data_IF_130120173774
#
_entry.id   IF_130120173774
#
_cell.length_a   1.000
_cell.length_b   1.000
_cell.length_c   1.000
_cell.angle_alpha   90.00
_cell.angle_beta   90.00
_cell.angle_gamma   90.00
#
_symmetry.space_group_name_H-M   'P 1'
#
loop_
_entity.id
_entity.type
_entity.pdbx_description
1 polymer ?
#
# COMPACT_ATOMS: atom_id res chain seq x y z
N UNK A 1 21.90 -61.88 -61.55
CA UNK A 1 22.67 -61.97 -60.00
C UNK A 1 21.96 -60.55 -59.45
N UNK A 2 21.10 -60.29 -58.87
CA UNK A 2 20.50 -59.20 -57.99
C UNK A 2 21.17 -59.28 -56.78
N UNK A 3 21.61 -58.29 -55.91
CA UNK A 3 22.01 -58.41 -54.40
C UNK A 3 20.92 -57.80 -54.00
N UNK A 4 20.11 -58.23 -53.16
CA UNK A 4 18.80 -57.10 -52.28
C UNK A 4 19.54 -57.35 -50.71
N UNK A 5 19.94 -55.91 -50.87
CA UNK A 5 20.51 -54.85 -49.15
C UNK A 5 19.57 -54.93 -48.72
N UNK A 6 19.54 -55.38 -47.77
CA UNK A 6 18.66 -55.33 -46.22
C UNK A 6 18.60 -54.27 -45.63
N UNK A 7 17.69 -53.32 -45.74
CA UNK A 7 17.82 -52.20 -45.05
C UNK A 7 17.37 -52.14 -43.39
N UNK A 8 18.38 -52.51 -42.71
CA UNK A 8 18.11 -52.41 -41.29
C UNK A 8 17.44 -51.27 -40.92
N UNK A 9 16.52 -51.15 -40.52
CA UNK A 9 15.63 -50.02 -39.67
C UNK A 9 16.31 -49.80 -38.06
N UNK A 10 16.93 -48.90 -38.40
CA UNK A 10 17.46 -49.02 -36.30
C UNK A 10 15.56 -48.57 -35.76
N UNK A 11 15.39 -49.56 -35.28
CA UNK A 11 14.37 -49.45 -34.15
C UNK A 11 15.19 -48.02 -32.95
N UNK A 12 14.38 -46.85 -32.99
CA UNK A 12 14.47 -45.51 -32.08
C UNK A 12 13.59 -46.34 -30.97
N UNK A 13 14.59 -47.08 -29.74
CA UNK A 13 14.08 -47.28 -28.63
C UNK A 13 13.93 -46.53 -27.82
N UNK A 14 12.13 -45.69 -27.68
CA UNK A 14 11.54 -45.01 -27.24
C UNK A 14 11.88 -45.41 -25.55
N UNK A 15 12.78 -44.76 -25.32
CA UNK A 15 13.31 -45.22 -23.45
C UNK A 15 11.80 -44.55 -22.72
N UNK A 16 10.88 -45.88 -22.06
CA UNK A 16 9.56 -45.87 -21.70
C UNK A 16 10.48 -45.40 -20.19
N UNK A 17 9.72 -44.64 -20.18
CA UNK A 17 9.61 -44.13 -18.40
C UNK A 17 9.17 -45.04 -17.43
N UNK A 18 9.83 -45.63 -16.34
CA UNK A 18 9.46 -46.87 -15.31
C UNK A 18 8.32 -45.80 -13.98
N UNK A 19 7.22 -46.47 -13.44
CA UNK A 19 6.87 -45.58 -12.53
C UNK A 19 7.67 -45.75 -11.56
N UNK A 20 8.16 -46.36 -11.12
CA UNK A 20 8.89 -46.06 -10.07
C UNK A 20 9.88 -44.69 -10.02
N UNK A 21 10.83 -44.36 -11.09
CA UNK A 21 11.12 -43.30 -11.95
C UNK A 21 10.18 -41.78 -11.42
N UNK A 22 8.86 -42.10 -12.10
CA UNK A 22 7.62 -41.33 -11.87
C UNK A 22 7.40 -40.67 -10.12
N UNK A 23 7.64 -41.89 -9.56
CA UNK A 23 7.11 -42.22 -8.13
C UNK A 23 8.43 -41.15 -7.52
N UNK A 24 9.70 -41.44 -7.66
CA UNK A 24 10.50 -40.72 -6.76
C UNK A 24 10.43 -39.32 -7.23
N UNK A 25 10.19 -38.99 -8.62
CA UNK A 25 10.12 -37.48 -8.98
C UNK A 25 9.20 -36.71 -8.15
N UNK A 26 7.86 -37.18 -8.06
CA UNK A 26 6.44 -36.59 -7.43
C UNK A 26 6.75 -36.33 -5.92
N UNK A 27 8.00 -37.40 -5.14
CA UNK A 27 8.28 -37.65 -3.92
C UNK A 27 9.07 -36.38 -3.76
N UNK A 28 10.06 -36.30 -4.53
CA UNK A 28 11.45 -35.40 -3.93
C UNK A 28 10.67 -33.98 -4.72
N UNK A 29 9.93 -33.88 -5.42
CA UNK A 29 9.17 -32.44 -5.80
C UNK A 29 8.12 -32.32 -4.62
N UNK A 30 7.17 -33.23 -4.20
CA UNK A 30 6.57 -32.80 -3.21
C UNK A 30 7.56 -32.11 -1.75
N UNK A 31 8.41 -32.91 -1.54
CA UNK A 31 9.26 -32.48 -0.09
C UNK A 31 9.58 -31.20 -0.78
N UNK A 32 10.28 -30.96 -1.73
CA UNK A 32 10.76 -29.15 -2.15
C UNK A 32 9.94 -28.20 -2.11
N UNK A 33 8.60 -28.33 -2.43
CA UNK A 33 7.71 -27.48 -2.37
C UNK A 33 7.09 -27.34 -0.90
N UNK A 34 6.77 -28.22 0.08
CA UNK A 34 6.84 -28.62 1.58
C UNK A 34 7.42 -27.59 1.92
N UNK A 35 9.15 -27.41 1.67
CA UNK A 35 9.71 -27.07 2.22
C UNK A 35 9.58 -25.34 2.06
N UNK A 36 9.39 -24.95 0.91
CA UNK A 36 9.55 -23.59 0.00
C UNK A 36 8.52 -23.13 0.78
N UNK A 37 7.40 -23.62 0.99
CA UNK A 37 6.14 -22.72 0.70
C UNK A 37 6.09 -21.70 2.32
N UNK A 38 6.40 -21.84 3.19
CA UNK A 38 6.77 -21.30 4.50
C UNK A 38 7.48 -19.78 4.24
N UNK A 39 8.37 -20.36 3.80
CA UNK A 39 9.52 -19.06 2.78
C UNK A 39 8.99 -18.03 2.17
N UNK A 40 8.05 -18.59 1.14
CA UNK A 40 7.34 -17.55 0.50
C UNK A 40 6.47 -16.78 1.00
N UNK A 41 5.48 -17.58 2.14
CA UNK A 41 4.75 -15.81 2.76
C UNK A 41 5.27 -15.24 3.48
N UNK A 42 6.86 -15.40 4.01
CA UNK A 42 7.48 -14.00 4.87
C UNK A 42 8.04 -13.02 3.26
N UNK A 43 7.97 -13.48 2.45
CA UNK A 43 8.68 -12.46 1.53
C UNK A 43 7.71 -11.82 0.49
N UNK A 44 6.37 -12.48 0.32
CA UNK A 44 5.50 -11.86 0.03
C UNK A 44 4.62 -10.89 1.17
N UNK A 45 4.79 -10.56 2.43
CA UNK A 45 4.86 -9.67 3.53
C UNK A 45 5.54 -8.45 3.51
N UNK A 46 6.87 -9.13 2.94
CA UNK A 46 8.01 -8.06 2.87
C UNK A 46 7.43 -7.21 1.65
N UNK A 47 7.01 -7.88 0.44
CA UNK A 47 6.64 -6.95 -0.43
C UNK A 47 5.94 -5.83 -0.57
N UNK A 48 4.75 -6.31 0.25
CA UNK A 48 3.66 -5.32 0.64
C UNK A 48 4.18 -4.35 1.56
N UNK A 49 4.76 -4.18 2.05
CA UNK A 49 5.56 -3.54 3.01
C UNK A 49 6.61 -2.66 2.62
N UNK A 50 7.09 -3.03 1.06
CA UNK A 50 7.88 -2.05 0.05
C UNK A 50 7.01 -1.92 -0.38
N UNK A 51 5.95 -2.04 -0.92
CA UNK A 51 4.73 -1.38 -1.77
C UNK A 51 4.10 -0.26 -1.10
N UNK A 52 3.91 -0.50 0.03
CA UNK A 52 3.41 0.75 1.13
C UNK A 52 4.10 1.84 1.41
N UNK A 53 5.37 1.32 1.62
CA UNK A 53 6.75 2.79 1.89
C UNK A 53 6.54 3.12 0.86
N UNK A 54 6.48 2.61 -0.46
CA UNK A 54 6.75 3.36 -2.11
C UNK A 54 5.24 4.56 -2.23
N UNK A 55 3.94 4.06 -2.03
CA UNK A 55 2.54 4.17 -2.03
C UNK A 55 2.99 5.94 -0.90
N UNK A 56 3.52 5.70 0.42
CA UNK A 56 3.55 6.64 1.56
C UNK A 56 4.54 7.61 1.09
N UNK A 57 5.44 7.15 0.71
CA UNK A 57 6.52 8.57 0.12
C UNK A 57 5.80 9.31 -1.20
N UNK A 58 5.14 8.60 -1.88
CA UNK A 58 4.27 9.23 -3.10
C UNK A 58 3.25 10.43 -3.09
N UNK A 59 2.34 9.72 -1.67
CA UNK A 59 1.78 10.65 -1.07
C UNK A 59 2.26 11.64 -0.34
N UNK A 60 3.40 11.34 0.45
CA UNK A 60 4.16 12.77 0.92
C UNK A 60 4.49 13.74 0.10
N UNK A 61 4.79 13.13 -1.05
CA UNK A 61 5.71 13.90 -2.08
C UNK A 61 4.36 14.83 -2.90
N UNK A 62 3.22 13.87 -2.92
CA UNK A 62 2.03 14.57 -3.52
C UNK A 62 2.11 16.03 -2.71
N UNK A 63 1.57 16.09 -1.82
CA UNK A 63 0.90 16.90 -0.58
C UNK A 63 2.23 17.53 -0.87
N UNK A 64 3.14 17.81 -0.57
CA UNK A 64 4.66 18.59 -0.86
C UNK A 64 4.14 19.56 -2.10
N UNK A 65 4.32 18.88 -3.38
CA UNK A 65 4.07 19.64 -4.27
C UNK A 65 3.52 20.45 -4.93
N UNK A 66 2.39 19.73 -3.98
CA UNK A 66 0.72 20.80 -4.00
C UNK A 66 1.27 22.19 -3.47
N UNK A 67 1.69 21.70 -1.90
CA UNK A 67 1.93 23.06 -1.35
C UNK A 67 2.94 24.29 -1.75
N UNK A 68 3.83 23.51 -2.80
CA UNK A 68 5.24 24.41 -3.33
C UNK A 68 4.27 25.01 -4.79
N UNK A 69 2.67 24.39 -5.22
CA UNK A 69 2.46 24.79 -6.30
C UNK A 69 1.66 25.86 -5.66
N UNK A 70 0.94 25.97 -4.66
CA UNK A 70 -0.42 26.35 -4.34
C UNK A 70 0.04 27.35 -3.28
N UNK A 71 1.42 26.98 -2.56
CA UNK A 71 1.26 28.03 -0.89
C UNK A 71 0.97 27.68 0.12
N UNK A 72 -0.28 26.45 -0.19
CA UNK A 72 -1.12 25.96 1.04
C UNK A 72 -1.19 24.63 0.58
N UNK A 73 -1.40 23.99 2.22
CA UNK A 73 -2.00 22.75 1.73
C UNK A 73 -3.66 22.19 1.03
N UNK A 74 -3.85 21.37 0.45
CA UNK A 74 -5.19 20.98 0.25
C UNK A 74 -6.00 20.76 1.09
N UNK A 75 -7.11 21.22 1.18
CA UNK A 75 -8.71 20.61 2.17
C UNK A 75 -8.61 21.33 3.62
N UNK A 76 -7.00 21.93 3.89
CA UNK A 76 -6.56 21.70 5.33
C UNK A 76 -7.98 22.79 5.99
N UNK A 77 -8.84 22.75 7.24
CA UNK A 77 -9.47 23.58 7.61
C UNK A 77 -8.61 23.78 9.04
N UNK A 78 -8.19 22.62 9.74
CA UNK A 78 -7.67 22.08 10.95
C UNK A 78 -6.84 21.14 11.17
N UNK A 79 -6.14 20.73 11.88
CA UNK A 79 -5.41 19.67 11.54
C UNK A 79 -6.15 18.39 11.60
N UNK A 80 -6.19 17.73 10.51
CA UNK A 80 -7.08 16.84 10.44
C UNK A 80 -5.84 15.59 9.98
N UNK A 81 -6.66 14.53 10.49
CA UNK A 81 -6.55 13.19 10.08
C UNK A 81 -6.99 12.15 8.94
N UNK A 82 -7.01 12.49 7.64
CA UNK A 82 -7.69 11.67 6.59
C UNK A 82 -7.22 9.89 6.86
N UNK A 83 -8.18 9.40 6.08
CA UNK A 83 -8.35 7.88 6.51
C UNK A 83 -9.19 7.47 7.39
N UNK A 84 -8.84 5.90 7.72
CA UNK A 84 -9.29 4.68 9.09
C UNK A 84 -9.50 6.16 10.31
N UNK A 85 -10.25 5.81 10.92
CA UNK A 85 -10.76 6.76 12.17
C UNK A 85 -11.02 8.12 11.92
N UNK A 86 -10.57 8.91 10.87
CA UNK A 86 -10.52 10.49 11.00
C UNK A 86 -11.81 10.61 9.44
N UNK A 87 -11.31 11.83 8.78
CA UNK A 87 -12.02 12.23 7.95
C UNK A 87 -12.02 11.49 6.57
N UNK A 88 -12.70 11.06 5.61
CA UNK A 88 -12.73 10.04 4.18
C UNK A 88 -11.22 11.17 3.37
N UNK A 89 -10.05 10.76 2.88
CA UNK A 89 -9.13 10.76 2.43
C UNK A 89 -9.40 11.40 0.77
N UNK A 90 -10.80 11.00 0.43
CA UNK A 90 -11.27 10.89 -0.95
C UNK A 90 -10.99 12.25 -1.71
N UNK A 91 -11.24 13.21 -0.93
CA UNK A 91 -11.55 14.46 -1.68
C UNK A 91 -10.03 15.19 -1.30
N UNK A 92 -8.93 14.62 -0.43
CA UNK A 92 -7.95 14.87 -1.12
C UNK A 92 -7.05 13.73 -2.33
N UNK A 93 -7.59 13.14 -2.60
CA UNK A 93 -7.14 12.50 -3.73
C UNK A 93 -7.56 12.43 -4.94
N UNK A 94 -8.51 13.17 -4.82
CA UNK A 94 -9.63 13.66 -6.23
C UNK A 94 -8.66 14.98 -6.24
N UNK A 95 -8.07 16.29 -5.62
CA UNK A 95 -7.54 17.22 -5.62
C UNK A 95 -6.02 16.55 -6.10
N UNK A 96 -5.00 16.20 -5.56
CA UNK A 96 -4.62 15.59 -5.84
C UNK A 96 -4.17 14.73 -7.63
N UNK A 97 -4.82 14.33 -7.83
CA UNK A 97 -5.19 13.56 -9.06
C UNK A 97 -5.57 14.30 -10.17
N UNK A 98 -6.52 15.26 -9.81
CA UNK A 98 -6.71 16.43 -10.45
C UNK A 98 -8.45 16.03 -11.12
N UNK A 99 -8.64 15.58 -10.10
CA UNK A 99 -10.16 14.54 -10.33
C UNK A 99 -11.32 15.40 -9.97
N UNK A 100 -12.43 16.29 -10.68
CA UNK A 100 -13.48 17.12 -10.47
C UNK A 100 -14.76 16.71 -9.38
N UNK A 101 -14.30 15.92 -8.41
CA UNK A 101 -15.48 14.99 -8.10
C UNK A 101 -15.18 15.84 -6.49
N UNK A 102 -16.10 15.58 -5.68
CA UNK A 102 -16.22 15.81 -4.09
C UNK A 102 -15.48 17.39 -3.79
N UNK A 103 -14.66 17.77 -2.81
CA UNK A 103 -14.35 18.87 -2.94
C UNK A 103 -13.69 19.94 -3.96
N UNK A 104 -13.20 18.71 -4.90
CA UNK A 104 -12.46 19.72 -6.25
C UNK A 104 -13.40 19.38 -7.33
N UNK A 105 -14.78 19.60 -7.09
CA UNK A 105 -15.68 19.28 -7.73
C UNK A 105 -15.32 21.16 -8.88
N UNK A 106 -16.14 20.80 -10.10
CA UNK A 106 -15.85 22.28 -11.28
C UNK A 106 -17.24 23.34 -10.26
N UNK A 107 -16.46 24.70 -10.31
CA UNK A 107 -17.04 25.50 -9.49
C UNK A 107 -16.96 26.59 -10.90
N UNK A 108 -17.44 27.04 -11.58
CA UNK A 108 -17.75 28.05 -12.92
C UNK A 108 -16.99 27.08 -14.17
N UNK A 109 -16.99 26.05 -14.15
CA UNK A 109 -16.04 25.48 -15.12
C UNK A 109 -14.49 25.07 -14.93
N UNK A 110 -13.86 25.71 -13.18
CA UNK A 110 -12.51 25.15 -12.47
C UNK A 110 -12.75 24.31 -11.47
N UNK A 111 -12.09 23.71 -11.56
CA UNK A 111 -11.76 22.68 -9.84
C UNK A 111 -11.30 23.63 -8.68
N UNK A 112 -12.52 23.43 -7.59
CA UNK A 112 -12.24 24.25 -6.77
C UNK A 112 -11.09 24.57 -5.99
N UNK A 113 -10.86 23.56 -5.79
CA UNK A 113 -9.62 23.06 -5.02
C UNK A 113 -7.93 22.38 -5.74
N UNK A 114 -7.90 22.28 -7.01
CA UNK A 114 -6.79 22.17 -8.11
C UNK A 114 -7.01 22.57 -9.56
N UNK A 115 -7.43 24.27 -9.57
CA UNK A 115 -7.62 24.91 -10.59
C UNK A 115 -7.20 24.72 -11.72
N UNK A 116 -5.66 24.34 -11.59
CA UNK A 116 -4.61 24.24 -12.29
C UNK A 116 -4.78 23.06 -12.98
N UNK A 117 -5.32 22.13 -12.71
CA UNK A 117 -5.75 20.66 -13.23
C UNK A 117 -4.10 19.90 -13.03
N UNK A 118 -2.98 19.86 -11.70
CA UNK A 118 -1.85 19.74 -11.76
C UNK A 118 -1.91 18.16 -11.56
N UNK A 119 -1.80 17.14 -12.17
CA UNK A 119 -1.81 15.62 -11.85
C UNK A 119 -0.53 15.37 -10.92
N UNK A 120 -0.72 15.70 -9.80
CA UNK A 120 0.58 15.74 -8.38
C UNK A 120 0.96 13.93 -8.20
N UNK A 121 -0.26 13.46 -8.39
CA UNK A 121 0.06 11.41 -7.84
C UNK A 121 -1.09 10.90 -8.78
N UNK A 122 -0.47 10.00 -9.13
CA UNK A 122 -1.45 8.63 -10.26
C UNK A 122 -1.13 7.41 -9.91
N UNK A 123 -1.88 7.05 -8.99
CA UNK A 123 -1.96 5.23 -8.13
C UNK A 123 -2.67 4.86 -9.41
N UNK A 124 -2.98 3.41 -9.23
CA UNK A 124 -3.44 2.60 -9.96
C UNK A 124 -4.77 2.59 -9.41
N UNK A 125 -5.81 2.24 -10.03
CA UNK A 125 -7.12 1.88 -9.34
C UNK A 125 -7.21 0.40 -9.19
N UNK A 126 -8.25 -0.07 -8.06
CA UNK A 126 -8.46 -1.19 -7.65
C UNK A 126 -8.65 -2.06 -8.83
N UNK A 127 -8.21 -3.49 -8.51
CA UNK A 127 -8.49 -4.55 -9.26
C UNK A 127 -9.74 -5.24 -8.59
N UNK A 128 -10.32 -5.28 -7.38
CA UNK A 128 -11.48 -5.74 -6.65
C UNK A 128 -12.08 -4.36 -6.39
N UNK A 129 -12.88 -4.04 -6.92
CA UNK A 129 -14.08 -3.04 -6.04
C UNK A 129 -14.63 -3.43 -4.60
N UNK A 130 -14.78 -4.84 -4.71
CA UNK A 130 -15.78 -5.66 -3.62
C UNK A 130 -14.84 -5.45 -2.02
N UNK A 131 -13.52 -5.54 -2.58
CA UNK A 131 -12.34 -6.00 -1.47
C UNK A 131 -10.80 -5.10 -2.28
N UNK A 132 -10.90 -3.57 -1.88
CA UNK A 132 -9.89 -2.31 -2.83
C UNK A 132 -8.85 -3.12 -2.19
N UNK A 133 -7.64 -2.94 -2.61
CA UNK A 133 -6.11 -3.11 -2.27
C UNK A 133 -5.55 -2.04 -3.12
N UNK A 134 -4.08 -1.96 -2.78
CA UNK A 134 -3.32 -1.40 -3.78
C UNK A 134 -3.73 -0.46 -4.62
N UNK A 135 -4.28 0.15 -4.32
CA UNK A 135 -5.05 1.48 -5.56
C UNK A 135 -6.38 2.26 -5.36
N UNK A 136 -6.90 2.84 -5.85
CA UNK A 136 -8.15 4.16 -5.57
C UNK A 136 -8.94 3.01 -5.89
N UNK A 137 -9.88 3.16 -4.87
CA UNK A 137 -11.25 2.50 -4.73
C UNK A 137 -12.10 3.42 -5.49
N UNK A 138 -13.67 2.79 -5.75
CA UNK A 138 -14.97 3.71 -6.06
C UNK A 138 -15.16 5.00 -5.12
N UNK A 139 -14.85 4.26 -4.14
CA UNK A 139 -14.88 5.30 -2.82
C UNK A 139 -13.66 6.97 -2.69
N UNK A 140 -12.99 7.02 -3.64
CA UNK A 140 -11.91 7.68 -4.17
C UNK A 140 -10.62 7.49 -3.02
N UNK A 141 -11.17 6.94 -2.10
CA UNK A 141 -10.34 6.59 -1.12
C UNK A 141 -8.78 5.90 -1.46
N UNK A 142 -7.39 5.69 -1.06
CA UNK A 142 -6.40 4.98 -1.66
C UNK A 142 -5.94 4.15 -0.52
N UNK A 143 -6.04 3.03 -1.09
CA UNK A 143 -5.78 1.72 -0.25
C UNK A 143 -4.52 0.81 0.06
N UNK A 144 -4.07 0.42 0.85
CA UNK A 144 -2.85 0.09 0.90
C UNK A 144 -3.34 -1.72 0.16
N UNK A 145 -1.59 -2.72 0.55
CA UNK A 145 -1.58 -3.62 -0.09
C UNK A 145 -2.45 -5.07 1.11
N UNK A 146 -2.74 -4.54 2.09
CA UNK A 146 -3.95 -4.76 3.22
C UNK A 146 -5.11 -4.92 3.01
N UNK A 147 -5.85 -3.63 2.25
CA UNK A 147 -6.99 -3.20 2.27
C UNK A 147 -7.38 -1.99 3.23
N UNK A 148 -6.92 -1.59 3.93
CA UNK A 148 -7.10 -0.58 4.67
C UNK A 148 -6.59 1.04 3.92
N UNK A 149 -7.70 2.06 4.08
CA UNK A 149 -6.90 3.44 3.55
C UNK A 149 -5.84 3.56 4.42
N UNK A 150 -4.88 4.28 3.39
CA UNK A 150 -3.80 5.01 4.13
C UNK A 150 -4.35 6.04 4.93
N UNK A 151 -3.62 6.56 5.81
CA UNK A 151 -3.84 7.78 6.97
C UNK A 151 -2.62 8.54 6.73
N UNK A 152 -3.34 9.63 6.65
CA UNK A 152 -2.49 10.94 6.35
C UNK A 152 -2.83 11.79 7.20
N UNK A 153 -1.46 12.23 7.59
CA UNK A 153 -1.93 14.05 8.43
C UNK A 153 -1.23 15.11 8.28
N UNK A 154 -1.80 16.29 8.22
CA UNK A 154 -1.33 17.39 7.57
C UNK A 154 -0.92 18.46 8.76
N UNK A 155 -0.08 19.16 8.64
CA UNK A 155 0.12 20.72 9.37
C UNK A 155 -0.61 21.22 8.88
N UNK A 156 -1.43 21.64 9.53
CA UNK A 156 -2.35 23.16 9.03
C UNK A 156 -1.86 24.77 9.47
N UNK A 157 -1.12 24.46 10.95
CA UNK A 157 -0.93 25.89 11.46
C UNK A 157 0.74 25.83 10.81
N UNK A 158 1.05 25.28 10.04
CA UNK A 158 2.44 25.98 9.43
C UNK A 158 3.18 25.67 9.96
N UNK A 159 3.59 25.20 11.45
CA UNK A 159 4.40 25.11 12.73
C UNK A 159 5.59 24.24 12.43
N UNK A 160 5.66 23.16 11.00
CA UNK A 160 6.47 22.33 11.32
C UNK A 160 5.97 21.22 12.07
N UNK A 161 5.51 21.02 12.92
CA UNK A 161 5.04 20.12 14.01
C UNK A 161 4.15 19.09 13.88
N UNK A 162 3.70 17.83 13.75
CA UNK A 162 2.80 16.87 13.55
C UNK A 162 3.03 16.00 14.52
N UNK A 163 1.85 15.72 15.21
CA UNK A 163 1.92 14.74 16.80
C UNK A 163 2.11 13.65 16.45
N UNK A 164 3.32 12.76 16.90
CA UNK A 164 3.28 11.61 16.65
C UNK A 164 2.17 10.70 16.67
N UNK A 165 1.45 9.65 16.07
CA UNK A 165 0.12 8.76 16.42
C UNK A 165 0.88 7.85 17.58
N UNK A 166 2.03 7.67 17.36
CA UNK A 166 2.64 6.74 18.10
C UNK A 166 3.26 6.81 19.41
N UNK A 167 3.06 8.40 19.26
CA UNK A 167 3.66 9.42 20.83
C UNK A 167 5.55 8.54 20.60
N UNK A 168 5.69 8.52 21.62
CA UNK A 168 7.30 7.96 21.73
C UNK A 168 7.39 6.57 21.88
N UNK A 169 6.14 5.93 21.21
CA UNK A 169 6.16 4.39 21.39
C UNK A 169 7.35 3.19 20.30
N UNK A 170 8.22 3.98 20.00
CA UNK A 170 9.25 3.34 19.06
C UNK A 170 9.37 3.70 17.72
N UNK A 171 8.20 4.84 16.94
CA UNK A 171 8.18 5.26 15.78
C UNK A 171 8.72 6.97 15.64
N UNK A 172 9.72 7.37 16.79
CA UNK A 172 10.75 8.56 16.10
C UNK A 172 10.11 9.70 17.48
N UNK A 173 10.37 10.84 17.38
CA UNK A 173 10.47 12.04 17.91
C UNK A 173 8.89 12.22 17.94
N UNK A 174 7.91 13.12 19.14
CA UNK A 174 7.04 13.17 19.14
C UNK A 174 7.43 15.02 19.63
N UNK A 175 6.90 15.59 18.83
CA UNK A 175 6.15 16.14 17.77
C UNK A 175 6.91 15.59 16.36
N UNK A 176 6.53 15.12 15.63
CA UNK A 176 7.29 14.88 14.11
C UNK A 176 7.88 16.32 13.54
N UNK A 177 9.13 16.79 13.12
CA UNK A 177 9.45 17.93 12.36
C UNK A 177 9.00 17.68 10.74
N UNK A 178 8.08 17.82 10.28
CA UNK A 178 7.35 17.65 9.01
C UNK A 178 6.16 18.53 9.36
N UNK A 179 5.58 18.49 7.64
CA UNK A 179 4.43 19.57 7.37
C UNK A 179 3.28 18.20 6.71
N UNK A 180 4.07 17.60 7.01
CA UNK A 180 2.91 16.19 6.15
C UNK A 180 3.61 14.86 6.06
N UNK A 181 2.52 13.84 7.37
CA UNK A 181 3.14 12.20 7.98
C UNK A 181 1.85 11.88 6.75
N UNK A 182 2.04 10.28 6.57
CA UNK A 182 1.21 9.34 6.17
C UNK A 182 1.55 8.23 6.93
N UNK A 183 0.78 7.34 7.11
CA UNK A 183 0.79 5.89 7.85
C UNK A 183 -0.24 4.42 6.84
N UNK A 184 0.66 3.22 6.91
CA UNK A 184 -0.59 2.09 6.75
C UNK A 184 -0.78 1.46 8.26
N UNK A 185 -1.87 0.84 8.18
CA UNK A 185 -2.31 0.16 9.52
C UNK A 185 -1.78 -1.34 9.70
N UNK A 186 -0.74 -1.72 8.13
CA UNK A 186 -0.22 -3.12 7.72
C UNK A 186 -1.38 -3.71 8.07
N UNK A 187 -1.14 -5.38 8.41
CA UNK A 187 -1.92 -6.51 8.36
C UNK A 187 -3.28 -6.54 9.01
N UNK A 188 -2.95 -6.45 10.58
CA UNK A 188 -3.57 -6.28 10.71
C UNK A 188 -4.98 -5.14 11.39
N UNK A 189 -4.93 -3.87 10.48
CA UNK A 189 -5.49 -2.92 10.36
C UNK A 189 -5.51 -1.92 11.51
N UNK A 190 -4.99 -2.15 12.65
CA UNK A 190 -4.99 -1.34 13.82
C UNK A 190 -3.70 -1.04 13.89
N UNK A 191 -3.95 0.54 14.42
CA UNK A 191 -2.44 1.07 14.98
C UNK A 191 -1.68 0.75 15.82
N UNK A 192 -0.12 0.87 15.89
CA UNK A 192 0.74 -0.19 16.67
C UNK A 192 0.20 -1.68 16.89
N UNK A 193 -0.34 -2.50 16.75
CA UNK A 193 -0.32 -3.96 16.98
C UNK A 193 -1.80 -4.48 17.88
N UNK A 194 -2.08 -2.88 18.27
CA UNK A 194 -3.50 -2.75 18.98
C UNK A 194 -4.81 -4.06 18.80
N UNK A 195 -5.46 -4.12 19.47
CA UNK A 195 -6.61 -4.97 19.51
C UNK A 195 -7.77 -4.05 18.08
N UNK A 196 -8.66 -4.89 17.87
CA UNK A 196 -9.50 -3.81 16.90
C UNK A 196 -10.38 -3.15 16.86
N UNK A 197 -11.00 -2.93 18.59
CA UNK A 197 -10.95 -1.79 19.03
C UNK A 197 -10.77 -0.70 19.42
N UNK A 198 -8.78 -0.44 19.10
CA UNK A 198 -8.53 0.38 18.86
C UNK A 198 -8.18 1.55 17.37
N UNK A 199 -9.19 1.19 16.37
CA UNK A 199 -9.31 1.63 15.21
C UNK A 199 -9.93 3.21 15.39
N UNK A 200 -11.14 3.23 16.20
CA UNK A 200 -11.44 4.14 16.67
C UNK A 200 -10.83 5.73 17.27
N UNK A 201 -9.26 5.39 18.00
CA UNK A 201 -8.54 6.09 18.52
C UNK A 201 -7.64 6.90 17.45
N UNK A 202 -8.48 7.13 16.45
CA UNK A 202 -7.68 7.98 15.55
C UNK A 202 -7.99 9.81 15.90
N UNK A 203 -7.78 10.50 16.89
CA UNK A 203 -8.20 11.80 17.13
C UNK A 203 -7.67 12.19 18.47
N UNK A 204 -7.79 13.40 18.39
CA UNK A 204 -7.42 14.25 19.62
C UNK A 204 -6.86 13.60 21.33
N UNK A 205 -7.39 12.64 21.19
CA UNK A 205 -7.15 11.69 22.58
C UNK A 205 -5.85 11.73 22.95
N UNK A 206 -5.68 12.33 24.09
CA UNK A 206 -4.35 12.17 25.03
C UNK A 206 -3.96 10.51 25.63
N UNK A 207 -3.18 9.47 24.66
CA UNK A 207 -3.12 8.23 24.71
C UNK A 207 -3.09 7.99 23.85
N UNK A 208 -2.89 8.21 22.34
CA UNK A 208 -2.34 7.62 21.08
C UNK A 208 -1.26 6.62 21.72
N UNK A 209 -1.52 5.34 21.77
CA UNK A 209 -0.50 4.41 22.50
C UNK A 209 -0.46 3.01 21.88
N UNK A 210 -0.68 3.12 20.22
CA UNK A 210 0.00 2.27 19.66
C UNK A 210 1.62 1.99 19.89
N UNK A 211 2.13 0.61 20.05
CA UNK A 211 3.38 0.19 19.86
C UNK A 211 3.68 0.17 18.73
N UNK A 212 4.66 1.24 17.69
CA UNK A 212 5.37 0.58 16.68
C UNK A 212 6.03 -0.36 16.29
N UNK A 213 6.97 -0.68 17.16
CA UNK A 213 8.25 -2.07 17.19
C UNK A 213 6.55 -3.01 16.99
N UNK A 214 7.62 -4.02 16.19
CA UNK A 214 6.64 -5.33 15.88
C UNK A 214 5.36 -5.05 15.36
N UNK A 215 4.49 -3.70 15.27
CA UNK A 215 3.16 -3.89 14.69
C UNK A 215 2.45 -4.06 13.57
N UNK A 216 3.84 -4.15 12.45
CA UNK A 216 3.46 -4.80 11.12
C UNK A 216 3.11 -2.95 10.64
N UNK A 217 2.97 -2.20 11.26
CA UNK A 217 2.42 -0.84 10.43
C UNK A 217 3.68 -0.52 9.73
N UNK A 218 3.44 0.71 8.79
CA UNK A 218 4.49 1.51 7.79
C UNK A 218 4.10 2.36 7.61
N UNK A 219 5.33 3.62 8.05
CA UNK A 219 5.45 5.13 8.01
C UNK A 219 5.98 5.79 7.01
N UNK A 220 6.20 7.07 7.21
CA UNK A 220 6.38 7.93 5.73
C UNK A 220 8.06 8.63 6.82
N UNK A 221 7.69 8.93 8.00
CA UNK A 221 8.78 9.44 8.41
C UNK A 221 9.98 8.81 9.11
N UNK A 222 10.37 7.41 8.87
CA UNK A 222 11.42 6.84 9.07
C UNK A 222 11.70 6.54 7.78
#
# INVERSE_FOLDING_TARGET
>A
MTKLECLMTKEDRKAAFTLMELLLVIVIVVILVGLAFPAFQGVLERAKKVQAKNDLTQIVTAVNAYYTEYGKYPLVTADTIYGPGGTSSADLFYSLRAVALGANALVNGVPAVNPRTIVFISPPDVKNLASPRSGIGSDGQFYDPWGTPYAIEIDRNYDNQIANPYGTNGAGADPIRQGVIAWSLGKNGVLGGGLATDRTKFGDEPGRAGVFTNSGDVISWQ
#
